data_IF_328548409053
#
_entry.id   IF_328548409053
#
_cell.length_a   1.000
_cell.length_b   1.000
_cell.length_c   1.000
_cell.angle_alpha   90.00
_cell.angle_beta   90.00
_cell.angle_gamma   90.00
#
_symmetry.space_group_name_H-M   'P 1'
#
loop_
_entity.id
_entity.type
_entity.pdbx_description
1 polymer ?
#
# COMPACT_ATOMS: atom_id res chain seq x y z
N UNK A 1 5.77 22.41 21.06
CA UNK A 1 7.41 21.74 20.20
C UNK A 1 7.27 20.74 19.25
N UNK A 2 6.44 20.73 18.24
CA UNK A 2 6.36 20.08 17.07
C UNK A 2 7.67 19.81 16.36
N UNK A 3 8.60 18.47 16.50
CA UNK A 3 9.13 18.13 16.11
C UNK A 3 8.63 18.32 14.40
N UNK A 4 9.56 19.30 13.61
CA UNK A 4 8.77 19.56 12.36
C UNK A 4 9.79 18.05 11.48
N UNK A 5 8.58 17.21 10.69
CA UNK A 5 8.79 16.04 10.19
C UNK A 5 9.36 17.28 8.94
N UNK A 6 9.77 18.28 8.69
CA UNK A 6 10.03 18.86 7.75
C UNK A 6 11.11 18.43 6.42
N UNK A 7 10.12 17.90 5.19
CA UNK A 7 11.04 17.01 4.54
C UNK A 7 10.76 15.52 4.25
N UNK A 8 10.33 14.67 5.63
CA UNK A 8 9.38 13.23 5.13
C UNK A 8 8.02 12.82 5.39
N UNK A 9 7.62 11.76 4.72
CA UNK A 9 6.03 11.46 4.97
C UNK A 9 5.34 11.45 5.79
N UNK A 10 4.51 12.19 6.71
CA UNK A 10 3.41 11.85 7.55
C UNK A 10 1.77 11.93 7.36
N UNK A 11 2.07 11.03 8.42
CA UNK A 11 0.99 10.54 8.96
C UNK A 11 0.24 11.31 9.84
N UNK A 12 -1.34 12.18 9.61
CA UNK A 12 -1.86 13.13 10.54
C UNK A 12 -2.94 12.95 10.93
N UNK A 13 -4.06 12.51 12.01
CA UNK A 13 -5.22 12.16 12.27
C UNK A 13 -5.63 13.00 12.97
N UNK A 14 -4.94 14.35 12.97
CA UNK A 14 -5.59 15.83 13.67
C UNK A 14 -5.55 15.59 15.44
N UNK A 15 -5.28 14.13 15.75
CA UNK A 15 -4.59 13.90 17.02
C UNK A 15 -3.17 13.84 17.07
N UNK A 16 -2.82 12.86 16.32
CA UNK A 16 -1.17 12.45 16.60
C UNK A 16 -0.72 12.58 15.09
N UNK A 17 0.70 12.69 14.66
CA UNK A 17 1.80 12.65 14.08
C UNK A 17 2.61 11.38 13.81
N UNK A 18 2.66 10.96 12.77
CA UNK A 18 3.22 9.15 12.98
C UNK A 18 4.27 9.44 11.55
N UNK A 19 5.22 8.85 11.55
CA UNK A 19 5.97 9.13 9.96
C UNK A 19 5.71 8.10 9.27
N UNK A 20 5.23 7.94 8.05
CA UNK A 20 4.00 7.73 6.83
C UNK A 20 6.21 6.61 6.11
N UNK A 21 5.75 5.35 5.98
CA UNK A 21 6.50 4.44 5.03
C UNK A 21 6.17 4.22 4.06
N UNK A 22 4.71 4.40 3.71
CA UNK A 22 4.50 3.83 2.17
C UNK A 22 2.85 3.85 2.54
N UNK A 23 2.18 3.76 0.92
CA UNK A 23 0.41 4.19 1.51
C UNK A 23 0.72 3.75 -0.19
N UNK A 24 -0.31 2.50 -0.52
CA UNK A 24 -1.73 2.14 -1.47
C UNK A 24 -2.89 2.74 -0.93
N UNK A 25 -3.23 3.54 -2.32
CA UNK A 25 -4.53 4.58 -2.23
C UNK A 25 -5.28 4.45 -3.31
N UNK A 26 -6.96 4.38 -3.07
CA UNK A 26 -7.76 4.31 -4.71
C UNK A 26 -8.54 5.01 -4.50
N UNK A 27 -8.78 6.66 -5.27
CA UNK A 27 -9.91 7.84 -4.56
C UNK A 27 -9.40 8.30 -2.96
N UNK A 28 -10.08 7.83 -2.20
CA UNK A 28 -10.54 8.17 -0.80
C UNK A 28 -10.32 7.03 0.17
N UNK A 29 -9.83 6.11 -0.57
CA UNK A 29 -9.64 4.66 0.37
C UNK A 29 -8.02 4.42 0.56
N UNK A 30 -7.77 4.02 1.58
CA UNK A 30 -6.50 3.64 2.02
C UNK A 30 -6.43 1.60 2.02
N UNK A 31 -6.10 1.23 0.84
CA UNK A 31 -5.89 0.10 1.10
C UNK A 31 -4.87 -0.39 1.51
N UNK A 32 -3.46 0.03 1.85
CA UNK A 32 -2.40 -0.06 2.03
C UNK A 32 -1.54 1.10 2.78
N UNK A 33 -1.43 0.70 4.40
CA UNK A 33 -0.27 1.89 5.03
C UNK A 33 0.68 1.59 6.20
N UNK A 34 2.09 1.82 5.82
CA UNK A 34 2.98 1.22 7.09
C UNK A 34 3.54 3.10 7.71
N UNK A 35 3.64 2.60 8.89
CA UNK A 35 3.45 3.82 9.66
C UNK A 35 4.66 3.26 10.59
N UNK A 36 6.08 4.14 11.08
CA UNK A 36 6.60 4.48 12.38
C UNK A 36 6.41 5.36 13.28
N UNK A 37 6.10 4.96 14.25
CA UNK A 37 6.08 6.16 15.49
C UNK A 37 5.90 5.45 17.05
N UNK A 38 5.78 6.20 17.56
CA UNK A 38 4.75 5.79 19.21
C UNK A 38 4.06 4.71 19.28
N UNK A 39 4.02 3.85 19.97
CA UNK A 39 2.58 2.91 19.82
C UNK A 39 1.67 3.39 19.72
N UNK A 40 1.41 4.45 21.08
CA UNK A 40 0.15 4.93 21.26
C UNK A 40 -0.11 5.51 20.23
N UNK A 41 0.57 6.30 19.37
CA UNK A 41 0.38 6.89 18.09
C UNK A 41 -0.14 6.31 17.20
N UNK A 42 0.47 4.98 16.81
CA UNK A 42 0.37 4.05 15.77
C UNK A 42 -1.26 3.62 15.79
N UNK A 43 -1.08 3.19 17.68
CA UNK A 43 -2.70 2.89 17.50
C UNK A 43 -4.05 3.78 17.03
N UNK A 44 -3.68 5.12 18.00
CA UNK A 44 -4.62 6.46 17.42
C UNK A 44 -5.18 6.52 15.73
N UNK A 45 -3.41 6.16 15.11
CA UNK A 45 -3.85 6.53 13.42
C UNK A 45 -4.58 4.84 12.90
N UNK A 46 -3.84 3.65 13.59
CA UNK A 46 -4.93 2.66 13.40
C UNK A 46 -6.64 2.48 13.33
N UNK A 47 -6.74 3.08 14.82
CA UNK A 47 -8.07 3.65 15.11
C UNK A 47 -9.02 4.57 14.13
N UNK A 48 -8.28 5.32 13.76
CA UNK A 48 -8.89 6.35 12.75
C UNK A 48 -9.46 5.87 11.10
N UNK A 49 -8.44 4.73 10.66
CA UNK A 49 -8.49 3.89 9.73
C UNK A 49 -9.36 3.33 9.79
N UNK A 50 -9.86 2.09 10.78
CA UNK A 50 -11.12 1.32 10.47
C UNK A 50 -11.90 1.88 11.04
N UNK A 51 -12.42 3.22 11.72
CA UNK A 51 -13.42 4.06 11.82
C UNK A 51 -13.67 4.66 10.46
N UNK A 52 -15.84 4.51 10.45
CA UNK A 52 -15.94 5.34 8.75
C UNK A 52 -15.72 6.61 8.80
N UNK A 53 -15.72 7.00 10.22
CA UNK A 53 -16.41 8.88 10.25
C UNK A 53 -14.58 9.46 10.24
N UNK A 54 -13.86 8.87 10.53
CA UNK A 54 -12.61 9.28 10.99
C UNK A 54 -11.96 9.60 9.18
N UNK A 55 -10.96 10.54 9.05
CA UNK A 55 -9.88 11.03 8.21
C UNK A 55 -8.86 11.25 8.49
N UNK A 56 -7.27 10.61 8.13
CA UNK A 56 -6.25 10.89 7.83
C UNK A 56 -5.71 11.47 6.70
N UNK A 57 -4.25 12.95 6.98
CA UNK A 57 -3.92 13.27 5.86
C UNK A 57 -2.57 12.47 6.01
N UNK A 58 -1.80 12.27 4.85
CA UNK A 58 -0.63 11.09 4.67
C UNK A 58 0.17 12.16 3.78
N UNK A 59 0.80 13.47 4.23
CA UNK A 59 1.31 14.04 3.96
C UNK A 59 2.47 13.60 2.91
N UNK A 60 3.22 13.86 1.68
CA UNK A 60 2.76 14.47 0.44
C UNK A 60 1.35 14.00 -0.52
N UNK A 61 1.94 12.36 0.00
CA UNK A 61 0.66 11.74 -0.73
C UNK A 61 -0.38 11.48 -1.19
N UNK A 62 -1.19 12.43 -0.06
CA UNK A 62 -2.76 12.46 -0.01
C UNK A 62 -3.44 13.23 1.28
N UNK A 63 -4.87 13.32 1.41
CA UNK A 63 -5.43 14.19 1.99
C UNK A 63 -6.55 13.69 2.45
N UNK A 64 -7.52 14.08 3.54
CA UNK A 64 -8.62 13.45 3.64
C UNK A 64 -9.28 11.74 3.66
N UNK A 65 -8.35 11.13 3.46
CA UNK A 65 -8.26 9.41 3.66
C UNK A 65 -8.91 9.04 4.86
N UNK A 66 -9.51 7.99 4.34
CA UNK A 66 -10.35 6.90 5.16
C UNK A 66 -9.65 5.34 4.51
N UNK A 67 -9.91 4.47 5.78
CA UNK A 67 -9.46 3.45 5.68
C UNK A 67 -10.56 2.57 4.79
N UNK A 68 -10.22 1.61 3.81
CA UNK A 68 -10.62 0.77 3.17
C UNK A 68 -11.34 -0.67 3.85
N UNK A 69 -12.71 -1.16 3.64
CA UNK A 69 -13.47 -1.58 4.99
C UNK A 69 -12.63 -2.96 4.99
N UNK A 70 -12.54 -3.93 6.08
CA UNK A 70 -11.53 -5.40 6.09
C UNK A 70 -9.68 -5.02 6.15
N UNK A 71 -9.21 -3.91 6.41
CA UNK A 71 -7.77 -3.64 6.88
C UNK A 71 -7.36 -4.59 7.88
N UNK A 72 -6.61 -5.48 8.09
CA UNK A 72 -5.99 -5.91 9.20
C UNK A 72 -4.99 -5.61 9.19
N UNK A 73 -4.21 -5.14 10.70
CA UNK A 73 -2.95 -4.44 11.38
C UNK A 73 -1.97 -5.58 11.99
N UNK A 74 -0.82 -5.36 11.61
CA UNK A 74 0.37 -6.15 12.15
C UNK A 74 1.30 -4.78 12.59
N UNK A 75 1.64 -5.14 13.95
CA UNK A 75 2.66 -4.11 14.66
C UNK A 75 3.75 -4.90 15.33
N UNK A 76 5.38 -4.06 14.97
CA UNK A 76 6.51 -5.07 16.06
C UNK A 76 6.91 -3.53 16.01
N UNK A 77 8.09 -4.16 17.56
CA UNK A 77 8.31 -3.51 18.07
C UNK A 77 9.55 -2.92 17.63
N UNK A 78 9.93 -1.88 17.48
CA UNK A 78 11.60 -1.18 16.92
C UNK A 78 12.88 -1.90 18.10
N UNK A 79 13.60 -2.39 17.68
CA UNK A 79 14.56 -2.65 18.40
C UNK A 79 15.10 -1.25 19.64
N UNK A 80 15.07 -1.47 20.60
CA UNK A 80 15.86 -0.60 21.70
C UNK A 80 15.19 0.70 21.89
N UNK A 81 13.93 0.69 21.42
CA UNK A 81 12.95 1.88 21.32
C UNK A 81 11.53 1.35 21.51
N UNK A 82 11.38 2.79 21.93
CA UNK A 82 9.68 2.87 22.25
C UNK A 82 8.71 2.84 21.13
N UNK A 83 9.30 2.93 19.89
CA UNK A 83 8.53 2.95 18.54
C UNK A 83 8.35 1.88 17.76
N UNK A 84 7.16 1.62 16.75
CA UNK A 84 6.45 0.51 16.62
C UNK A 84 6.61 0.92 15.29
N UNK A 85 6.67 -0.43 14.15
CA UNK A 85 6.19 -0.14 12.87
C UNK A 85 4.52 -0.49 12.92
N UNK A 86 4.06 -0.33 11.72
CA UNK A 86 2.50 -0.57 12.20
C UNK A 86 2.48 -0.89 10.39
N UNK A 87 1.92 -1.89 10.46
CA UNK A 87 1.14 -1.97 8.84
C UNK A 87 -0.17 -2.31 8.47
N UNK A 88 -0.93 -1.77 7.92
CA UNK A 88 -2.42 -1.69 7.62
C UNK A 88 -2.64 -1.83 6.63
N UNK A 89 -3.35 -3.47 6.29
CA UNK A 89 -3.44 -3.78 4.67
C UNK A 89 -4.63 -4.34 4.55
N UNK A 90 -5.41 -4.43 3.50
CA UNK A 90 -6.82 -4.87 3.20
C UNK A 90 -6.41 -6.61 2.58
N UNK A 91 -7.36 -7.19 3.41
CA UNK A 91 -6.53 -8.65 3.01
C UNK A 91 -7.95 -9.57 2.79
N UNK A 92 -8.01 -9.06 1.24
CA UNK A 92 -8.68 -9.59 0.30
C UNK A 92 -7.67 -10.60 -0.90
N UNK A 93 -8.32 -11.29 -1.62
CA UNK A 93 -7.72 -12.34 -2.50
C UNK A 93 -7.24 -11.56 -3.47
N UNK A 94 -8.18 -10.36 -3.62
CA UNK A 94 -8.06 -9.48 -5.14
C UNK A 94 -7.39 -7.87 -4.96
N UNK A 95 -6.54 -8.41 -4.06
CA UNK A 95 -5.83 -6.99 -3.62
C UNK A 95 -4.20 -7.57 -4.09
N UNK A 96 -3.72 -7.24 -4.79
CA UNK A 96 -2.17 -7.62 -4.82
C UNK A 96 -1.15 -5.96 -4.57
N UNK A 97 -0.12 -6.57 -3.83
CA UNK A 97 0.95 -5.62 -3.40
C UNK A 97 2.18 -6.18 -3.75
N UNK A 98 3.09 -5.14 -4.42
CA UNK A 98 4.21 -5.16 -4.25
C UNK A 98 4.98 -4.37 -3.13
N UNK A 99 5.76 -4.82 -2.08
CA UNK A 99 6.55 -3.79 -0.97
C UNK A 99 7.73 -4.16 -1.09
N UNK A 100 8.83 -3.33 -0.94
CA UNK A 100 9.91 -3.08 -1.16
C UNK A 100 10.55 -2.33 0.41
N UNK A 101 11.53 -2.11 1.62
CA UNK A 101 11.15 -1.32 2.66
C UNK A 101 12.34 0.02 1.79
N UNK A 102 13.35 -0.55 0.74
CA UNK A 102 14.04 0.58 0.18
C UNK A 102 13.20 1.68 -0.76
N UNK A 103 12.27 1.20 -1.09
CA UNK A 103 10.75 1.87 -1.53
C UNK A 103 10.45 3.40 -0.44
N UNK A 104 10.87 3.39 1.02
CA UNK A 104 10.39 4.30 2.20
C UNK A 104 11.60 5.27 2.09
N UNK A 105 12.75 5.56 1.10
CA UNK A 105 13.35 6.49 0.96
C UNK A 105 13.07 7.08 -0.38
N UNK A 106 11.92 6.90 -1.12
CA UNK A 106 11.69 7.70 -2.36
C UNK A 106 10.31 8.59 -1.41
N UNK A 107 10.18 9.82 -0.79
CA UNK A 107 9.30 10.34 -0.43
C UNK A 107 8.54 11.76 -1.16
N UNK A 108 9.32 11.72 -2.40
CA UNK A 108 8.68 12.56 -3.45
C UNK A 108 9.12 12.06 -4.50
N UNK A 109 8.19 11.77 -5.33
CA UNK A 109 8.42 11.03 -6.89
C UNK A 109 8.42 11.83 -7.70
N UNK A 110 8.63 13.56 -7.78
CA UNK A 110 9.00 14.56 -8.27
C UNK A 110 11.06 14.33 -8.92
N UNK A 111 11.36 13.79 -8.52
CA UNK A 111 12.87 13.80 -8.97
C UNK A 111 12.92 11.75 -9.81
N UNK A 112 13.29 12.18 -11.21
CA UNK A 112 13.54 10.89 -12.14
C UNK A 112 14.11 10.08 -11.48
N UNK A 113 15.12 10.19 -10.79
CA UNK A 113 16.17 9.17 -10.44
C UNK A 113 15.44 8.02 -9.66
N UNK A 114 14.46 8.88 -8.53
CA UNK A 114 13.49 8.24 -7.68
C UNK A 114 12.40 7.02 -8.65
N UNK A 115 11.97 7.70 -9.45
CA UNK A 115 11.20 7.25 -10.43
C UNK A 115 11.39 6.02 -10.73
N UNK A 116 12.82 5.97 -11.17
CA UNK A 116 13.19 4.77 -12.23
C UNK A 116 13.71 3.62 -11.63
N UNK A 117 14.35 4.31 -10.15
CA UNK A 117 14.35 3.02 -9.00
C UNK A 117 13.46 2.02 -8.37
N UNK A 118 12.46 2.98 -8.29
CA UNK A 118 11.19 2.60 -8.37
C UNK A 118 10.63 1.52 -8.63
N UNK A 119 10.70 1.62 -10.24
CA UNK A 119 10.37 1.28 -11.16
C UNK A 119 11.02 -0.05 -11.19
N UNK A 120 12.48 -0.19 -11.11
CA UNK A 120 13.80 -1.21 -10.97
C UNK A 120 13.20 -2.09 -9.73
N UNK A 121 12.94 -1.41 -8.48
CA UNK A 121 12.22 -2.45 -7.44
C UNK A 121 10.92 -3.12 -7.88
N UNK A 122 10.31 -2.53 -8.48
CA UNK A 122 9.17 -3.08 -8.91
C UNK A 122 9.24 -4.38 -10.56
N UNK A 123 9.88 -4.03 -10.81
CA UNK A 123 10.54 -5.02 -11.93
C UNK A 123 10.91 -6.36 -11.25
N UNK A 124 11.75 -6.28 -10.23
CA UNK A 124 12.16 -7.39 -9.03
C UNK A 124 11.00 -7.97 -8.98
N UNK A 125 10.10 -7.39 -7.92
CA UNK A 125 9.17 -8.00 -7.22
C UNK A 125 7.93 -8.43 -8.08
N UNK A 126 8.18 -8.25 -9.37
CA UNK A 126 7.16 -8.47 -10.65
C UNK A 126 6.76 -9.95 -10.45
N UNK A 127 7.78 -10.71 -10.68
CA UNK A 127 7.09 -12.39 -10.53
C UNK A 127 6.26 -12.99 -9.50
N UNK A 128 6.52 -12.38 -8.73
CA UNK A 128 5.87 -12.84 -7.25
C UNK A 128 4.29 -12.24 -7.52
N UNK A 129 4.21 -10.62 -7.81
CA UNK A 129 2.82 -10.23 -8.03
C UNK A 129 2.32 -11.41 -9.19
N UNK A 130 2.79 -11.01 -10.31
CA UNK A 130 2.15 -12.31 -11.24
C UNK A 130 2.07 -13.62 -10.70
N UNK A 131 2.85 -14.45 -10.12
CA UNK A 131 2.61 -15.71 -9.37
C UNK A 131 1.08 -15.37 -8.11
N UNK A 132 1.32 -14.48 -7.21
CA UNK A 132 -0.17 -14.24 -6.74
C UNK A 132 -1.23 -13.92 -7.48
N UNK A 133 -1.37 -12.82 -8.77
CA UNK A 133 -2.54 -13.14 -9.47
C UNK A 133 -2.73 -14.37 -10.08
N UNK A 134 -1.47 -15.54 -10.94
CA UNK A 134 -2.13 -16.76 -11.60
C UNK A 134 -2.78 -17.57 -10.16
N UNK A 135 -2.23 -17.19 -9.00
CA UNK A 135 -2.87 -18.01 -7.88
C UNK A 135 -4.37 -17.98 -7.57
N UNK A 136 -4.64 -16.45 -7.72
CA UNK A 136 -6.15 -15.44 -7.67
C UNK A 136 -6.47 -16.34 -8.80
N UNK A 137 -6.36 -16.07 -9.85
CA UNK A 137 -7.42 -16.88 -11.39
C UNK A 137 -7.62 -18.25 -11.09
N UNK A 138 -6.67 -18.63 -10.66
CA UNK A 138 -6.56 -20.54 -10.65
C UNK A 138 -7.76 -20.81 -9.38
N UNK A 139 -7.59 -19.97 -8.38
CA UNK A 139 -8.48 -20.10 -7.13
C UNK A 139 -10.19 -19.89 -7.47
N UNK A 140 -10.27 -19.09 -8.20
CA UNK A 140 -11.56 -17.90 -9.14
C UNK A 140 -12.15 -19.60 -10.46
N UNK A 141 -11.26 -19.91 -11.27
CA UNK A 141 -11.83 -20.81 -12.23
C UNK A 141 -11.93 -21.98 -11.68
N UNK A 142 -12.58 -22.87 -12.42
CA UNK A 142 -13.24 -24.26 -12.19
C UNK A 142 -11.52 -25.03 -13.37
N UNK A 143 -10.91 -24.41 -14.27
CA UNK A 143 -10.04 -24.99 -14.74
C UNK A 143 -8.68 -24.13 -14.31
N UNK A 144 -7.17 -25.01 -14.09
CA UNK A 144 -6.43 -23.99 -13.73
C UNK A 144 -5.81 -23.64 -14.95
N UNK A 145 -5.43 -22.17 -14.01
CA UNK A 145 -4.71 -21.40 -15.26
C UNK A 145 -3.77 -21.79 -15.66
N UNK A 146 -3.10 -21.58 -16.83
CA UNK A 146 -1.56 -22.19 -17.48
C UNK A 146 -0.66 -21.07 -16.82
N UNK A 147 0.19 -21.15 -16.08
CA UNK A 147 1.34 -20.23 -15.30
C UNK A 147 1.86 -19.25 -15.94
N UNK A 148 2.18 -19.53 -17.65
CA UNK A 148 2.81 -19.06 -18.58
C UNK A 148 2.06 -17.65 -19.01
N UNK A 149 0.72 -17.85 -18.57
CA UNK A 149 -0.31 -16.76 -19.24
C UNK A 149 -0.07 -15.85 -17.89
N UNK A 150 0.07 -15.48 -17.32
CA UNK A 150 -0.42 -14.92 -16.35
C UNK A 150 0.25 -13.40 -16.33
N UNK A 151 1.42 -13.39 -17.28
CA UNK A 151 1.91 -11.84 -17.94
C UNK A 151 0.80 -11.39 -19.15
N UNK A 152 0.10 -12.26 -20.44
CA UNK A 152 -0.30 -11.66 -21.23
C UNK A 152 -1.85 -11.56 -20.82
N UNK A 153 -2.20 -12.39 -19.05
CA UNK A 153 -3.53 -12.21 -18.64
C UNK A 153 -3.27 -10.95 -18.06
N UNK A 154 -2.55 -10.54 -17.39
CA UNK A 154 -1.86 -9.17 -16.19
C UNK A 154 -2.11 -8.07 -17.01
N UNK A 155 -1.74 -7.98 -18.69
CA UNK A 155 -1.93 -6.79 -19.77
C UNK A 155 -3.05 -6.57 -20.60
N UNK A 156 -3.44 -7.92 -20.37
CA UNK A 156 -4.94 -7.55 -20.61
C UNK A 156 -6.05 -7.00 -19.78
N UNK A 157 -5.65 -7.61 -18.54
CA UNK A 157 -6.59 -7.16 -17.71
C UNK A 157 -6.51 -5.57 -17.02
N UNK A 158 -5.33 -5.34 -17.47
CA UNK A 158 -4.98 -3.87 -17.01
C UNK A 158 -5.48 -2.78 -18.30
N UNK A 159 -5.66 -3.34 -19.44
CA UNK A 159 -5.67 -2.55 -21.01
C UNK A 159 -7.15 -2.35 -20.72
N UNK A 160 -8.08 -3.76 -19.99
CA UNK A 160 -9.55 -3.86 -20.39
C UNK A 160 -10.87 -3.08 -18.79
N UNK A 161 -9.82 -2.89 -17.95
CA UNK A 161 -9.80 -2.62 -16.33
C UNK A 161 -9.94 -3.59 -15.67
N UNK A 162 -10.09 -4.62 -15.76
CA UNK A 162 -10.08 -6.37 -15.11
C UNK A 162 -9.33 -5.92 -13.84
N UNK A 163 -7.95 -5.31 -14.28
CA UNK A 163 -7.16 -4.68 -12.70
C UNK A 163 -6.86 -3.29 -12.63
N UNK A 164 -7.54 -2.74 -11.58
CA UNK A 164 -7.16 -1.26 -11.36
C UNK A 164 -5.87 -1.07 -10.72
N UNK A 165 -5.35 -0.09 -10.89
CA UNK A 165 -4.00 0.26 -10.17
C UNK A 165 -3.82 1.33 -9.07
N UNK A 166 -3.40 1.07 -8.21
CA UNK A 166 -3.67 1.60 -7.16
C UNK A 166 -2.13 2.81 -7.11
N UNK A 167 -2.66 4.07 -6.40
CA UNK A 167 -1.64 5.20 -6.18
C UNK A 167 -0.70 4.72 -5.03
N UNK A 168 0.47 4.27 -5.09
CA UNK A 168 1.71 3.89 -4.64
C UNK A 168 2.76 4.55 -4.37
N UNK A 169 3.16 4.88 -3.08
CA UNK A 169 4.03 5.69 -2.25
C UNK A 169 5.19 4.54 -1.35
N UNK A 170 6.35 5.83 -1.22
CA UNK A 170 6.71 5.08 0.02
C UNK A 170 7.30 3.26 -0.19
N UNK A 171 7.11 2.47 0.69
CA UNK A 171 7.64 1.08 0.71
C UNK A 171 6.90 0.50 0.12
N UNK A 172 5.23 0.36 -0.10
CA UNK A 172 4.66 -0.19 -1.45
C UNK A 172 4.44 0.16 -2.78
N UNK A 173 5.72 -0.12 -3.45
CA UNK A 173 6.06 0.06 -4.33
C UNK A 173 5.16 -0.08 -5.96
N UNK A 174 3.70 -0.89 -5.58
CA UNK A 174 3.09 -1.15 -6.88
C UNK A 174 1.76 -1.61 -5.34
N UNK A 175 0.51 -1.65 -6.63
CA UNK A 175 -0.96 -2.25 -6.01
C UNK A 175 -1.48 -1.66 -6.42
N UNK A 176 -2.49 -3.22 -6.56
CA UNK A 176 -3.27 -3.25 -7.93
C UNK A 176 -4.68 -4.02 -6.94
N UNK A 177 -5.86 -3.65 -7.30
CA UNK A 177 -7.14 -3.90 -7.31
C UNK A 177 -7.48 -5.01 -8.62
N UNK A 178 -7.99 -6.46 -8.24
CA UNK A 178 -8.77 -7.07 -9.30
C UNK A 178 -9.99 -6.65 -9.42
N UNK A 179 -10.83 -6.66 -10.26
CA UNK A 179 -12.23 -6.21 -10.00
C UNK A 179 -13.01 -7.94 -10.50
N UNK A 180 -13.63 -8.34 -9.90
CA UNK A 180 -14.17 -9.71 -9.75
C UNK A 180 -15.15 -9.79 -10.42
N UNK A 181 -16.04 -8.62 -10.93
CA UNK A 181 -17.36 -8.44 -11.83
C UNK A 181 -16.77 -8.31 -13.18
N UNK A 182 -15.68 -7.85 -13.74
CA UNK A 182 -15.45 -8.38 -15.28
C UNK A 182 -15.31 -9.35 -15.78
N UNK A 183 -16.19 -9.09 -16.60
CA UNK A 183 -16.68 -10.42 -17.63
C UNK A 183 -15.60 -10.30 -18.69
#
# INVERSE_FOLDING_TARGET
MSVAFDGYPYINNLQTTVQALGLAVHEDKVYYVSVAGPGTSCKSVWSSLVAPKHKIDCRPWGYDLSGAGNLQTIYQSLPNSNYQHMVSMFRQPRFLIAADPQGARFYDDLEIDHLQERERLLQLHRPEVLRRFHHYLTDQTNVPVIADWAEALWQSGLADGGIEPLESYGDCIGAWLLNPEYD
#
